data_IF_480476675687
#
_entry.id   IF_480476675687
#
_cell.length_a   1.000
_cell.length_b   1.000
_cell.length_c   1.000
_cell.angle_alpha   90.00
_cell.angle_beta   90.00
_cell.angle_gamma   90.00
#
_symmetry.space_group_name_H-M   'P 1'
#
loop_
_entity.id
_entity.type
_entity.pdbx_description
1 polymer ?
#
# COMPACT_ATOMS: atom_id res chain seq x y z
N UNK A 1 -19.59 -11.13 22.88
CA UNK A 1 -19.07 -10.88 21.25
C UNK A 1 -17.70 -11.72 21.04
N UNK A 2 -17.32 -12.45 20.23
CA UNK A 2 -16.19 -12.95 20.41
C UNK A 2 -15.08 -12.14 19.40
N UNK A 3 -13.85 -11.81 19.74
CA UNK A 3 -13.11 -10.87 19.38
C UNK A 3 -12.67 -11.79 18.21
N UNK A 4 -13.39 -11.88 16.91
CA UNK A 4 -12.54 -12.24 16.19
C UNK A 4 -11.28 -11.26 15.80
N UNK A 5 -10.41 -12.52 15.90
CA UNK A 5 -8.77 -11.99 15.70
C UNK A 5 -9.27 -11.26 14.21
N UNK A 6 -8.48 -10.41 14.33
CA UNK A 6 -8.81 -8.69 12.48
C UNK A 6 -7.32 -9.35 11.90
N UNK A 7 -6.68 -9.68 13.07
CA UNK A 7 -5.09 -9.31 12.03
C UNK A 7 -4.61 -11.09 12.04
N UNK A 8 -4.78 -11.30 10.66
CA UNK A 8 -3.99 -12.66 10.35
C UNK A 8 -2.43 -12.33 10.56
N UNK A 9 -2.30 -13.35 11.36
CA UNK A 9 -0.74 -13.26 12.14
C UNK A 9 0.49 -13.80 11.44
N UNK A 10 -0.12 -14.94 10.10
CA UNK A 10 1.02 -15.21 9.03
C UNK A 10 1.31 -14.59 8.09
N UNK A 11 0.05 -13.35 7.51
CA UNK A 11 1.00 -12.79 6.69
C UNK A 11 1.35 -11.63 7.21
N UNK A 12 2.24 -11.15 6.09
CA UNK A 12 2.96 -9.90 6.60
C UNK A 12 2.80 -8.88 5.51
N UNK A 13 2.18 -8.73 5.08
CA UNK A 13 1.27 -7.66 4.08
C UNK A 13 0.27 -6.49 4.46
N UNK A 14 -0.22 -5.90 3.72
CA UNK A 14 -1.50 -5.11 4.20
C UNK A 14 -2.42 -5.88 4.36
N UNK A 15 -2.46 -7.10 3.60
CA UNK A 15 -3.72 -8.27 3.91
C UNK A 15 -3.95 -8.72 5.02
N UNK A 16 -2.73 -8.76 5.98
CA UNK A 16 -3.06 -9.29 7.30
C UNK A 16 -4.50 -8.75 8.17
N UNK A 17 -4.82 -7.44 7.29
CA UNK A 17 -5.78 -6.83 7.92
C UNK A 17 -7.48 -7.20 7.01
N UNK A 18 -7.35 -7.69 6.44
CA UNK A 18 -8.23 -8.33 5.22
C UNK A 18 -9.65 -8.81 5.98
N UNK A 19 -9.87 -9.10 7.29
CA UNK A 19 -10.98 -9.06 7.65
C UNK A 19 -11.69 -7.46 8.52
N UNK A 20 -11.00 -6.04 8.27
CA UNK A 20 -11.52 -5.01 8.31
C UNK A 20 -11.48 -4.02 6.64
N UNK A 21 -10.40 -4.44 5.33
CA UNK A 21 -10.56 -4.38 4.08
C UNK A 21 -12.38 -4.58 3.58
N UNK A 22 -12.06 -3.90 2.45
CA UNK A 22 -13.34 -4.40 1.29
C UNK A 22 -12.87 -6.31 0.79
N UNK A 23 -13.74 -6.39 1.25
CA UNK A 23 -14.06 -7.86 -0.27
C UNK A 23 -13.05 -8.06 -1.04
N UNK A 24 -12.00 -8.82 -1.36
CA UNK A 24 -11.33 -9.11 -2.34
C UNK A 24 -11.04 -10.32 -3.03
N UNK A 25 -11.67 -11.21 -3.93
CA UNK A 25 -11.41 -12.42 -4.31
C UNK A 25 -9.80 -12.46 -4.23
N UNK A 26 -8.77 -13.24 -4.17
CA UNK A 26 -7.74 -13.45 -3.62
C UNK A 26 -7.01 -13.74 -5.39
N UNK A 27 -7.59 -14.45 -6.68
CA UNK A 27 -6.78 -14.04 -7.50
C UNK A 27 -6.72 -12.37 -7.80
N UNK A 28 -7.57 -11.94 -7.20
CA UNK A 28 -7.46 -10.02 -7.57
C UNK A 28 -6.91 -9.60 -6.71
N UNK A 29 -6.46 -9.83 -5.58
CA UNK A 29 -5.87 -9.43 -4.74
C UNK A 29 -4.24 -9.03 -4.93
N UNK A 30 -3.45 -7.78 -5.15
CA UNK A 30 -2.54 -7.06 -5.43
C UNK A 30 -1.57 -7.28 -4.34
N UNK A 31 -0.35 -7.59 -3.81
CA UNK A 31 0.40 -7.34 -3.03
C UNK A 31 1.93 -7.54 -3.65
N UNK A 32 2.93 -6.51 -3.48
CA UNK A 32 4.27 -6.57 -3.51
C UNK A 32 5.03 -6.84 -2.18
N UNK A 33 4.75 -6.94 -1.07
CA UNK A 33 4.72 -7.22 0.15
C UNK A 33 4.88 -5.82 0.84
N UNK A 34 4.34 -5.23 0.66
CA UNK A 34 3.78 -3.30 1.95
C UNK A 34 3.04 -3.79 2.70
N UNK A 35 3.52 -3.29 3.61
CA UNK A 35 3.24 -3.41 5.06
C UNK A 35 4.22 -4.07 5.93
N UNK A 36 3.65 -4.43 7.08
CA UNK A 36 4.55 -4.81 8.32
C UNK A 36 5.78 -4.35 8.57
N UNK A 37 6.02 -2.77 8.11
CA UNK A 37 7.62 -1.84 8.62
C UNK A 37 7.67 -1.69 9.74
N UNK A 38 9.18 -1.58 9.96
CA UNK A 38 9.41 -1.57 10.95
C UNK A 38 9.11 -0.29 11.98
N UNK A 39 9.20 -0.45 13.28
CA UNK A 39 8.54 0.30 14.35
C UNK A 39 10.15 0.50 14.77
N UNK A 40 10.96 1.97 14.60
CA UNK A 40 12.13 2.08 15.02
C UNK A 40 12.09 2.56 16.69
N UNK A 41 12.61 2.57 17.58
CA UNK A 41 12.31 3.39 19.01
C UNK A 41 13.90 4.85 18.50
N UNK A 42 13.22 5.67 19.00
CA UNK A 42 14.27 6.53 18.88
C UNK A 42 14.62 7.10 20.14
N UNK A 43 16.01 7.34 20.72
CA UNK A 43 16.67 8.03 22.13
C UNK A 43 16.51 9.26 21.89
N UNK A 44 15.85 10.02 23.01
CA UNK A 44 15.63 11.39 23.52
C UNK A 44 15.84 11.67 24.34
N UNK A 45 16.13 13.33 24.83
CA UNK A 45 16.27 14.13 25.75
C UNK A 45 14.84 13.95 26.64
N UNK A 46 13.47 14.10 25.79
CA UNK A 46 12.58 14.52 26.85
C UNK A 46 11.74 13.75 27.42
N UNK A 47 12.20 12.48 27.95
CA UNK A 47 11.79 11.21 28.42
C UNK A 47 10.35 10.94 28.52
N UNK A 48 10.43 10.40 26.96
CA UNK A 48 8.95 9.78 26.53
C UNK A 48 9.62 8.84 25.49
N UNK A 49 8.49 8.09 25.31
CA UNK A 49 9.25 6.63 24.69
C UNK A 49 8.42 7.22 23.10
N UNK A 50 9.70 7.45 21.99
CA UNK A 50 9.58 7.93 20.96
C UNK A 50 9.51 6.77 19.44
N UNK A 51 8.81 6.58 18.68
CA UNK A 51 9.00 5.58 17.95
C UNK A 51 8.73 5.96 16.79
N UNK A 52 9.39 5.55 15.25
CA UNK A 52 9.36 5.87 13.96
C UNK A 52 8.56 4.58 13.50
N UNK A 53 7.79 4.79 12.56
CA UNK A 53 7.14 3.57 11.45
C UNK A 53 8.14 4.43 10.55
N UNK A 54 8.67 3.49 9.79
CA UNK A 54 9.38 3.59 8.64
C UNK A 54 9.22 2.93 7.74
N UNK A 55 8.09 3.76 6.86
CA UNK A 55 7.70 3.46 5.43
C UNK A 55 8.21 3.56 4.35
N UNK A 56 9.06 4.26 4.82
CA UNK A 56 10.33 3.73 3.52
C UNK A 56 11.03 2.11 3.18
N UNK A 57 10.34 1.44 3.99
CA UNK A 57 10.64 -0.14 3.59
C UNK A 57 9.78 -0.66 3.19
N UNK A 58 8.60 0.44 2.54
CA UNK A 58 7.76 -0.73 1.92
C UNK A 58 8.22 -0.89 0.19
N UNK A 59 7.63 -1.28 -0.63
CA UNK A 59 8.57 -1.85 -1.88
C UNK A 59 8.83 -0.87 -2.78
N UNK A 60 7.78 0.51 -2.85
CA UNK A 60 8.76 1.66 -4.06
C UNK A 60 9.18 2.41 -2.89
N UNK A 61 9.27 2.15 -1.77
CA UNK A 61 9.93 3.35 -0.66
C UNK A 61 9.08 4.13 -0.10
N UNK A 62 7.49 4.04 -0.13
CA UNK A 62 6.85 4.61 0.49
C UNK A 62 5.72 4.19 1.29
N UNK A 63 4.76 4.68 2.11
CA UNK A 63 3.59 4.39 2.07
C UNK A 63 2.32 4.19 1.09
N UNK A 64 2.77 5.26 0.32
CA UNK A 64 1.62 5.11 -0.68
C UNK A 64 0.87 3.46 -1.32
N UNK A 65 2.08 3.15 -1.06
CA UNK A 65 1.89 1.35 -1.44
C UNK A 65 0.83 0.87 -1.16
N UNK A 66 0.47 1.01 0.60
CA UNK A 66 -0.75 0.32 0.79
C UNK A 66 -2.08 1.21 0.38
N UNK A 67 -2.13 1.87 0.15
CA UNK A 67 -3.46 2.61 -0.54
C UNK A 67 -3.62 1.75 -1.69
N UNK A 68 -2.47 1.94 -2.99
CA UNK A 68 -2.08 1.58 -4.11
C UNK A 68 -2.55 -0.23 -4.47
N UNK A 69 -1.77 -1.07 -3.55
CA UNK A 69 -2.13 -2.21 -3.11
C UNK A 69 -3.99 -2.36 -2.78
N UNK A 70 -4.34 -1.76 -2.22
CA UNK A 70 -5.69 -1.67 -2.01
C UNK A 70 -6.48 -1.49 -3.06
N UNK A 71 -6.52 -0.35 -3.60
CA UNK A 71 -7.21 0.38 -4.89
C UNK A 71 -7.02 -0.32 -5.99
N UNK A 72 -5.87 -0.60 -6.67
CA UNK A 72 -5.67 -1.69 -7.77
C UNK A 72 -6.09 -3.05 -7.48
N UNK A 73 -6.39 -3.34 -6.30
CA UNK A 73 -7.16 -4.66 -6.01
C UNK A 73 -8.85 -4.67 -6.67
N UNK A 74 -9.30 -3.70 -5.93
CA UNK A 74 -10.71 -3.03 -6.12
C UNK A 74 -10.97 -2.98 -7.49
N UNK A 75 -9.89 -2.24 -7.94
CA UNK A 75 -9.63 -1.88 -9.86
C UNK A 75 -9.61 -3.24 -10.78
N UNK A 76 -8.88 -4.39 -10.49
CA UNK A 76 -8.96 -4.70 -10.42
C UNK A 76 -9.95 -6.30 -10.35
N UNK A 77 -10.78 -6.10 -9.32
CA UNK A 77 -11.81 -6.89 -9.34
C UNK A 77 -12.97 -6.19 -10.07
N UNK A 78 -13.51 -5.71 -10.32
CA UNK A 78 -14.41 -4.66 -11.08
C UNK A 78 -14.14 -4.64 -12.41
N UNK A 79 -12.96 -5.05 -12.97
CA UNK A 79 -12.54 -5.67 -14.15
C UNK A 79 -12.02 -4.20 -15.14
N UNK A 80 -11.31 -3.24 -14.27
CA UNK A 80 -10.81 -2.31 -14.89
C UNK A 80 -9.65 -2.10 -15.61
N UNK A 81 -9.06 -1.92 -16.88
CA UNK A 81 -8.49 -2.33 -17.79
C UNK A 81 -7.35 -1.14 -18.00
N UNK A 82 -7.78 -0.21 -17.45
CA UNK A 82 -6.51 1.47 -17.50
C UNK A 82 -7.31 1.90 -16.25
N UNK A 83 -5.86 2.77 -15.29
CA UNK A 83 -6.37 3.50 -14.37
C UNK A 83 -5.63 4.64 -15.16
N UNK A 84 -5.65 6.35 -14.44
CA UNK A 84 -4.94 7.25 -14.98
C UNK A 84 -5.36 8.21 -13.30
N UNK A 85 -3.99 8.75 -13.05
CA UNK A 85 -4.39 9.68 -12.11
C UNK A 85 -2.73 11.16 -12.19
N UNK A 86 -3.21 12.17 -11.96
CA UNK A 86 -2.58 13.23 -11.15
C UNK A 86 -1.46 12.37 -10.36
N UNK A 87 0.15 13.17 -10.59
CA UNK A 87 1.32 12.46 -9.44
C UNK A 87 2.29 12.72 -10.34
N UNK A 88 2.98 13.57 -9.75
CA UNK A 88 4.15 13.66 -9.55
C UNK A 88 5.38 13.39 -8.34
N UNK A 89 4.72 12.33 -7.79
CA UNK A 89 5.40 11.68 -6.60
C UNK A 89 5.29 10.14 -6.25
N UNK A 90 5.44 9.87 -5.26
CA UNK A 90 5.24 8.67 -4.55
C UNK A 90 3.85 7.86 -4.95
N UNK A 91 3.11 8.47 -5.25
CA UNK A 91 1.87 7.51 -5.67
C UNK A 91 1.85 7.41 -7.00
N UNK A 92 2.09 8.47 -8.13
CA UNK A 92 2.62 7.72 -9.46
C UNK A 92 3.43 6.53 -9.38
N UNK A 93 4.36 6.58 -8.43
CA UNK A 93 5.61 5.53 -8.64
C UNK A 93 4.99 4.23 -8.15
N UNK A 94 4.12 4.05 -7.16
CA UNK A 94 3.71 2.99 -6.69
C UNK A 94 2.37 2.34 -7.37
N UNK A 95 1.04 3.83 -7.96
CA UNK A 95 0.35 3.46 -8.87
C UNK A 95 1.01 2.23 -9.86
N UNK A 96 2.19 2.95 -10.50
CA UNK A 96 2.74 1.87 -11.82
C UNK A 96 2.98 0.36 -11.49
N UNK A 97 3.80 0.47 -9.92
CA UNK A 97 4.33 -0.51 -9.81
C UNK A 97 2.97 -1.38 -9.46
N UNK A 98 2.11 -1.22 -8.79
CA UNK A 98 0.58 -2.03 -8.27
C UNK A 98 0.04 -2.10 -9.76
N UNK A 99 -0.23 -1.57 -10.88
CA UNK A 99 -0.54 -2.01 -11.94
C UNK A 99 -0.05 -3.18 -12.95
N UNK A 100 1.46 -2.58 -13.04
CA UNK A 100 2.46 -3.74 -13.46
C UNK A 100 1.89 -5.39 -13.42
N UNK A 101 2.38 -5.65 -11.73
CA UNK A 101 1.82 -6.42 -11.31
C UNK A 101 -0.17 -7.15 -11.39
N UNK A 102 -0.86 -5.98 -11.82
CA UNK A 102 -2.32 -6.32 -11.89
C UNK A 102 -2.43 -6.80 -13.36
N UNK A 103 -1.71 -6.33 -14.40
CA UNK A 103 -1.75 -6.43 -15.77
C UNK A 103 -2.75 -5.08 -16.49
N UNK A 104 -2.99 -4.12 -15.37
CA UNK A 104 -3.79 -3.35 -15.71
C UNK A 104 -2.60 -2.02 -15.95
N UNK A 105 -3.28 -1.44 -17.04
CA UNK A 105 -2.26 -0.13 -17.73
C UNK A 105 -2.65 1.10 -17.13
N UNK A 106 -1.54 1.76 -16.84
CA UNK A 106 -1.30 2.75 -16.17
C UNK A 106 -0.83 4.30 -16.42
N UNK A 107 -1.52 5.22 -16.46
CA UNK A 107 -0.72 6.82 -17.19
C UNK A 107 -1.18 7.26 -16.07
N UNK A 108 0.21 7.92 -15.82
CA UNK A 108 0.59 8.99 -14.81
C UNK A 108 0.85 10.83 -15.07
N UNK A 109 -0.33 11.57 -15.25
CA UNK A 109 0.22 12.65 -15.71
C UNK A 109 0.79 13.45 -14.68
N UNK A 110 1.79 14.44 -15.49
CA UNK A 110 2.80 15.14 -14.73
C UNK A 110 2.73 16.57 -15.06
N UNK A 111 2.93 17.33 -14.21
CA UNK A 111 2.79 18.81 -15.04
C UNK A 111 4.59 19.16 -15.92
N UNK A 112 4.28 19.83 -16.60
CA UNK A 112 5.40 20.01 -17.73
C UNK A 112 6.77 20.39 -17.02
N UNK A 113 6.39 21.10 -16.05
CA UNK A 113 8.00 21.84 -15.07
C UNK A 113 7.22 20.91 -13.45
N UNK A 114 8.30 19.80 -13.41
CA UNK A 114 8.73 19.51 -12.17
C UNK A 114 9.51 20.02 -11.33
N UNK A 115 9.63 20.59 -9.91
CA UNK A 115 11.07 21.22 -9.27
C UNK A 115 11.88 20.06 -8.93
#
# INVERSE_FOLDING_TARGET
MNQQNVIEETDFSLWRYGAVLPEIKEKNTMTLGEGFTSLVSIENEWNVSLYIKDETKNPTGSFKDRGMALAISMAKEQGVKAICLPSAGNAGIAAAAYCEKAGIECHVFLPESIP
#
